data_IF_652656461244
#
_entry.id   IF_652656461244
#
_cell.length_a   1.000
_cell.length_b   1.000
_cell.length_c   1.000
_cell.angle_alpha   90.00
_cell.angle_beta   90.00
_cell.angle_gamma   90.00
#
_symmetry.space_group_name_H-M   'P 1'
#
loop_
_entity.id
_entity.type
_entity.pdbx_description
1 polymer ?
#
# COMPACT_ATOMS: atom_id res chain seq x y z
N UNK A 1 32.37 -8.04 -34.47
CA UNK A 1 31.60 -7.43 -33.32
C UNK A 1 31.46 -6.00 -33.27
N UNK A 2 30.44 -5.43 -33.48
CA UNK A 2 30.06 -4.55 -33.68
C UNK A 2 30.20 -3.72 -32.62
N UNK A 3 30.97 -2.32 -32.44
CA UNK A 3 31.72 -1.46 -30.84
C UNK A 3 30.61 -0.57 -31.03
N UNK A 4 29.74 -1.31 -30.48
CA UNK A 4 28.36 -0.02 -29.77
C UNK A 4 29.07 1.02 -29.20
N UNK A 5 29.40 2.08 -29.52
CA UNK A 5 29.95 3.11 -29.20
C UNK A 5 29.15 3.88 -27.58
N UNK A 6 29.58 3.23 -26.76
CA UNK A 6 28.42 3.94 -25.65
C UNK A 6 28.68 5.56 -25.55
N UNK A 7 28.15 6.72 -26.21
CA UNK A 7 28.32 8.14 -25.93
C UNK A 7 28.22 8.12 -24.85
N UNK A 8 29.62 8.41 -24.22
CA UNK A 8 29.70 8.54 -22.54
C UNK A 8 28.74 9.57 -22.23
N UNK A 9 28.42 10.21 -21.44
CA UNK A 9 27.45 10.82 -20.89
C UNK A 9 27.91 11.99 -20.25
N UNK A 10 27.74 13.23 -20.93
CA UNK A 10 28.31 14.61 -20.76
C UNK A 10 27.37 15.15 -19.33
N UNK A 11 28.03 15.37 -17.91
CA UNK A 11 27.22 15.47 -16.93
C UNK A 11 26.50 16.72 -17.26
N UNK A 12 26.27 17.84 -18.08
CA UNK A 12 25.61 18.81 -18.31
C UNK A 12 23.79 18.33 -19.15
N UNK A 13 24.31 16.99 -19.52
CA UNK A 13 23.22 16.70 -20.99
C UNK A 13 22.26 16.00 -20.47
N UNK A 14 20.92 15.99 -20.71
CA UNK A 14 19.89 14.96 -20.52
C UNK A 14 19.57 14.27 -21.94
N UNK A 15 18.80 12.84 -21.11
CA UNK A 15 18.34 11.97 -22.69
C UNK A 15 16.95 12.35 -23.00
N UNK A 16 17.20 12.66 -24.48
CA UNK A 16 15.55 12.83 -24.61
C UNK A 16 14.94 11.77 -24.89
N UNK A 17 13.67 11.77 -24.42
CA UNK A 17 11.95 11.16 -23.94
C UNK A 17 11.31 10.77 -25.08
N UNK A 18 11.77 11.08 -26.00
CA UNK A 18 11.14 11.09 -27.76
C UNK A 18 11.63 10.10 -27.96
N UNK A 19 10.43 9.29 -28.91
CA UNK A 19 10.05 7.67 -29.07
C UNK A 19 11.61 8.18 -30.21
N UNK A 20 12.00 6.83 -30.52
CA UNK A 20 13.39 6.48 -30.95
C UNK A 20 14.47 7.64 -31.22
N UNK A 21 14.34 8.96 -30.63
CA UNK A 21 15.98 9.94 -30.69
C UNK A 21 17.03 9.72 -30.01
N UNK A 22 17.00 8.98 -28.72
CA UNK A 22 17.78 8.30 -27.87
C UNK A 22 19.28 9.65 -27.51
N UNK A 23 19.43 10.66 -27.81
CA UNK A 23 20.15 11.67 -28.30
C UNK A 23 20.40 12.33 -26.40
N UNK A 24 21.45 13.07 -26.45
CA UNK A 24 21.53 13.68 -24.98
C UNK A 24 21.43 15.18 -26.11
N UNK A 25 21.09 15.99 -25.31
CA UNK A 25 20.68 17.10 -25.63
C UNK A 25 21.07 18.51 -23.95
N UNK A 26 21.45 19.49 -24.12
CA UNK A 26 21.53 20.47 -22.91
C UNK A 26 20.03 21.14 -22.97
N UNK A 27 19.34 21.19 -22.22
CA UNK A 27 18.09 21.98 -22.38
C UNK A 27 18.24 23.44 -21.86
N UNK A 28 19.67 24.08 -21.92
CA UNK A 28 19.67 25.37 -21.69
C UNK A 28 19.91 25.82 -23.20
N UNK A 29 20.46 24.80 -24.11
CA UNK A 29 20.90 24.96 -25.74
C UNK A 29 19.84 25.05 -26.56
N UNK A 30 19.11 26.11 -26.87
CA UNK A 30 18.14 25.83 -27.72
C UNK A 30 18.45 25.06 -29.15
N UNK A 31 19.77 25.16 -29.79
CA UNK A 31 19.92 25.30 -31.40
C UNK A 31 20.38 23.65 -31.06
N UNK A 32 20.48 23.04 -29.72
CA UNK A 32 20.98 21.40 -29.75
C UNK A 32 19.70 20.58 -29.68
N UNK A 33 18.52 21.18 -29.60
CA UNK A 33 17.34 20.51 -29.22
C UNK A 33 16.85 20.26 -30.17
N UNK A 34 16.82 20.38 -31.59
CA UNK A 34 16.46 19.85 -32.78
C UNK A 34 17.07 18.02 -33.05
N UNK A 35 15.38 17.42 -33.21
CA UNK A 35 15.88 16.44 -33.13
C UNK A 35 14.61 14.92 -33.96
N UNK A 36 14.78 14.14 -34.64
CA UNK A 36 13.71 13.00 -35.84
C UNK A 36 13.87 12.58 -34.92
N UNK A 37 12.20 11.67 -34.74
CA UNK A 37 11.93 11.01 -33.94
C UNK A 37 10.40 10.76 -34.10
N UNK A 38 9.83 9.52 -33.65
CA UNK A 38 8.64 8.74 -34.04
C UNK A 38 7.34 9.79 -33.19
N UNK A 39 6.34 9.50 -33.67
CA UNK A 39 4.60 10.65 -32.77
C UNK A 39 4.62 9.49 -32.03
N UNK A 40 4.27 8.41 -32.54
CA UNK A 40 3.45 7.01 -31.88
C UNK A 40 4.21 5.83 -31.36
N UNK A 41 3.53 5.76 -30.58
CA UNK A 41 4.73 4.51 -29.53
C UNK A 41 4.98 3.57 -30.81
N UNK A 42 5.60 2.84 -30.10
CA UNK A 42 6.14 0.91 -30.83
C UNK A 42 4.78 0.18 -30.89
N UNK A 43 4.91 -0.49 -32.01
CA UNK A 43 3.62 -1.39 -32.07
C UNK A 43 4.58 -2.83 -32.56
N UNK A 44 3.62 -4.02 -31.63
CA UNK A 44 4.39 -5.45 -31.96
C UNK A 44 2.93 -6.35 -32.23
N UNK A 45 3.53 -7.00 -33.30
CA UNK A 45 1.99 -7.88 -33.47
C UNK A 45 2.40 -9.19 -34.58
N UNK A 46 2.36 -10.31 -34.65
CA UNK A 46 2.55 -11.34 -35.54
C UNK A 46 4.16 -11.60 -35.45
N UNK A 47 5.08 -11.29 -34.66
CA UNK A 47 6.78 -11.24 -34.90
C UNK A 47 7.22 -9.61 -35.47
N UNK A 48 6.31 -8.59 -36.39
CA UNK A 48 6.87 -7.82 -36.79
C UNK A 48 6.39 -6.76 -35.39
N UNK A 49 7.74 -5.75 -35.60
CA UNK A 49 8.05 -4.70 -35.00
C UNK A 49 8.38 -3.20 -35.73
N UNK A 50 7.50 -2.44 -35.44
CA UNK A 50 7.22 -1.03 -36.14
C UNK A 50 6.78 0.07 -35.30
N UNK A 51 7.01 1.30 -35.56
CA UNK A 51 6.20 2.76 -35.16
C UNK A 51 5.20 2.58 -35.83
N UNK A 52 3.78 3.10 -34.77
CA UNK A 52 2.34 2.97 -34.58
C UNK A 52 2.76 4.40 -36.35
N UNK A 53 3.77 5.45 -35.84
CA UNK A 53 3.50 6.37 -37.45
C UNK A 53 4.14 6.07 -38.40
N UNK A 54 4.27 4.86 -38.92
CA UNK A 54 4.78 4.42 -39.93
C UNK A 54 4.73 2.70 -40.48
N UNK A 55 3.91 2.99 -40.42
CA UNK A 55 3.52 0.85 -40.40
C UNK A 55 3.80 0.25 -41.38
N UNK A 56 4.43 1.06 -42.94
CA UNK A 56 5.08 0.28 -43.84
C UNK A 56 6.79 0.10 -43.57
N UNK A 57 7.06 0.82 -42.62
CA UNK A 57 8.50 0.20 -41.92
C UNK A 57 8.56 -0.90 -40.81
N UNK A 58 8.25 -2.01 -41.17
CA UNK A 58 8.17 -3.22 -40.15
C UNK A 58 10.02 -3.96 -40.27
N UNK A 59 10.10 -4.06 -39.10
CA UNK A 59 11.40 -5.30 -38.45
C UNK A 59 10.48 -6.37 -38.42
N UNK A 60 11.29 -7.57 -38.47
CA UNK A 60 11.29 -8.39 -37.73
C UNK A 60 12.29 -8.75 -36.47
N UNK A 61 13.47 -8.63 -36.29
CA UNK A 61 14.80 -8.33 -35.56
C UNK A 61 14.70 -7.00 -35.04
N UNK A 62 14.89 -6.95 -33.32
CA UNK A 62 14.98 -6.11 -32.53
C UNK A 62 16.24 -4.65 -32.72
N UNK A 63 17.40 -5.45 -33.65
CA UNK A 63 18.17 -4.32 -34.23
C UNK A 63 17.82 -3.78 -35.48
N UNK A 64 17.24 -4.12 -36.28
CA UNK A 64 16.66 -3.30 -37.11
C UNK A 64 15.08 -2.56 -36.97
N UNK A 65 14.45 -3.07 -35.70
CA UNK A 65 13.66 -2.08 -35.15
C UNK A 65 14.67 -0.63 -34.69
N UNK A 66 15.23 -0.59 -34.30
CA UNK A 66 16.32 -0.24 -33.19
C UNK A 66 16.64 1.11 -34.32
N UNK A 67 17.00 0.37 -35.90
CA UNK A 67 17.72 1.48 -36.77
C UNK A 67 16.25 2.53 -37.37
N UNK A 68 15.13 1.84 -37.10
CA UNK A 68 14.08 2.49 -37.95
C UNK A 68 14.21 4.20 -37.94
N UNK A 69 14.54 5.45 -38.80
CA UNK A 69 14.77 6.36 -38.99
C UNK A 69 13.53 7.09 -38.61
N UNK A 70 13.26 8.35 -36.92
CA UNK A 70 12.25 9.28 -36.80
C UNK A 70 11.40 9.16 -38.22
N UNK A 71 10.11 9.89 -38.42
CA UNK A 71 9.39 10.64 -39.46
C UNK A 71 8.86 11.96 -39.09
N UNK A 72 9.56 12.33 -37.83
CA UNK A 72 9.06 13.71 -37.83
C UNK A 72 10.07 14.69 -36.94
N UNK A 73 10.39 15.95 -37.51
CA UNK A 73 11.45 16.91 -36.79
C UNK A 73 10.43 17.45 -35.70
N UNK A 74 11.60 17.52 -34.50
CA UNK A 74 10.83 18.28 -33.51
C UNK A 74 11.95 19.05 -32.60
N UNK A 75 11.51 18.91 -31.11
CA UNK A 75 12.11 19.04 -30.18
C UNK A 75 12.41 18.17 -29.19
N UNK A 76 13.71 17.91 -28.60
CA UNK A 76 14.26 16.66 -27.76
C UNK A 76 12.88 17.69 -26.51
N UNK A 77 13.10 16.61 -25.65
CA UNK A 77 12.20 16.57 -24.36
C UNK A 77 12.95 16.00 -23.85
N UNK A 78 12.70 16.18 -21.75
CA UNK A 78 12.97 15.74 -20.94
C UNK A 78 11.90 15.51 -19.67
N UNK A 79 10.49 15.53 -20.75
CA UNK A 79 9.48 15.30 -20.01
C UNK A 79 9.23 13.60 -20.48
N UNK A 80 8.95 12.59 -19.63
CA UNK A 80 7.99 11.69 -20.39
C UNK A 80 6.58 11.82 -21.09
N UNK A 81 5.61 11.77 -21.90
CA UNK A 81 5.04 11.91 -22.41
C UNK A 81 4.33 10.67 -21.79
N UNK A 82 2.93 10.91 -21.22
CA UNK A 82 2.27 9.80 -20.28
C UNK A 82 1.72 8.83 -21.12
N UNK A 83 2.16 7.87 -20.40
CA UNK A 83 1.60 6.07 -20.85
C UNK A 83 0.61 6.11 -21.17
N UNK A 84 0.38 6.63 -22.86
CA UNK A 84 -1.41 6.54 -23.33
C UNK A 84 -0.67 4.88 -24.28
N UNK A 85 -1.14 4.25 -23.29
CA UNK A 85 -1.06 2.42 -24.21
C UNK A 85 0.07 1.98 -24.70
N UNK A 86 1.03 1.42 -24.02
CA UNK A 86 2.77 0.40 -24.81
C UNK A 86 2.33 -0.82 -24.79
N UNK A 87 0.87 -1.47 -24.66
CA UNK A 87 0.72 -2.60 -25.01
C UNK A 87 -0.17 -3.16 -24.02
N UNK A 88 -1.00 -4.43 -24.08
CA UNK A 88 -2.34 -4.89 -23.57
C UNK A 88 -2.33 -5.74 -21.97
N UNK A 89 -0.94 -5.09 -21.37
CA UNK A 89 -0.74 -5.39 -19.89
C UNK A 89 -1.51 -3.94 -19.02
N UNK A 90 -1.34 -3.10 -19.53
CA UNK A 90 -1.72 -1.74 -18.62
C UNK A 90 -3.24 -1.78 -18.62
N UNK A 91 -3.95 -2.18 -19.57
CA UNK A 91 -5.50 -1.42 -19.43
C UNK A 91 -6.07 -2.79 -18.61
N UNK A 92 -5.27 -4.24 -18.41
CA UNK A 92 -6.06 -5.56 -17.93
C UNK A 92 -6.10 -5.34 -16.02
N UNK A 93 -5.62 -3.60 -15.13
CA UNK A 93 -5.57 -3.32 -14.46
C UNK A 93 -6.64 -2.27 -14.16
N UNK A 94 -6.96 -1.58 -15.00
CA UNK A 94 -8.21 -0.34 -14.84
C UNK A 94 -9.26 -0.57 -15.72
N UNK A 95 -9.08 -2.49 -16.75
CA UNK A 95 -10.65 -3.08 -17.01
C UNK A 95 -10.53 -4.39 -16.29
N UNK A 96 -9.64 -4.60 -15.43
CA UNK A 96 -10.27 -5.68 -14.62
C UNK A 96 -11.46 -5.86 -13.90
N UNK A 97 -12.27 -6.96 -14.30
CA UNK A 97 -13.25 -6.84 -13.48
C UNK A 97 -13.48 -7.26 -12.02
N UNK A 98 -13.93 -5.96 -11.75
CA UNK A 98 -13.99 -5.83 -10.55
C UNK A 98 -14.22 -6.94 -9.59
N UNK A 99 -14.09 -7.58 -8.22
CA UNK A 99 -14.85 -8.76 -7.60
C UNK A 99 -16.19 -8.35 -6.96
N UNK A 100 -17.55 -8.83 -7.13
CA UNK A 100 -18.49 -8.00 -7.06
C UNK A 100 -18.81 -8.07 -5.05
N UNK A 101 -17.37 -8.90 -4.61
CA UNK A 101 -17.54 -9.23 -2.82
C UNK A 101 -16.06 -7.65 -2.36
N UNK A 102 -15.65 -6.52 -3.37
CA UNK A 102 -15.19 -5.99 -2.61
C UNK A 102 -16.51 -4.82 -2.57
N UNK A 103 -17.17 -4.54 -2.86
CA UNK A 103 -17.89 -3.87 -2.25
C UNK A 103 -19.08 -3.91 -1.02
N UNK A 104 -18.38 -5.32 -0.45
CA UNK A 104 -19.80 -5.80 0.55
C UNK A 104 -18.63 -5.10 1.62
N UNK A 105 -19.73 -4.55 2.51
CA UNK A 105 -19.40 -3.65 3.88
C UNK A 105 -18.59 -4.86 4.70
N UNK A 106 -17.22 -4.39 5.06
CA UNK A 106 -16.39 -5.35 5.59
C UNK A 106 -17.13 -5.52 7.11
N UNK A 107 -17.62 -6.97 7.38
CA UNK A 107 -18.22 -7.36 9.00
C UNK A 107 -17.21 -6.60 9.70
N UNK A 108 -17.39 -5.81 10.78
CA UNK A 108 -16.61 -5.36 11.99
C UNK A 108 -15.86 -5.87 12.74
N UNK A 109 -16.63 -7.17 12.92
CA UNK A 109 -16.06 -8.47 13.20
C UNK A 109 -14.32 -9.06 12.77
N UNK A 110 -14.37 -8.62 11.57
CA UNK A 110 -12.92 -9.00 10.73
C UNK A 110 -11.92 -7.87 10.59
N UNK A 111 -12.23 -6.93 11.78
CA UNK A 111 -11.42 -5.80 11.71
C UNK A 111 -10.16 -6.06 12.73
N UNK A 112 -10.54 -6.92 13.62
CA UNK A 112 -10.24 -7.68 14.71
C UNK A 112 -8.60 -8.70 14.41
N UNK A 113 -8.95 -9.98 13.07
CA UNK A 113 -8.12 -10.31 12.41
C UNK A 113 -6.79 -9.47 12.17
N UNK A 114 -7.03 -8.25 11.81
CA UNK A 114 -6.38 -7.08 11.42
C UNK A 114 -5.34 -6.95 12.83
N UNK A 115 -5.64 -6.82 13.43
CA UNK A 115 -4.96 -6.00 15.10
C UNK A 115 -3.79 -7.34 15.44
N UNK A 116 -4.57 -8.44 15.52
CA UNK A 116 -3.91 -9.58 15.45
C UNK A 116 -2.60 -9.43 14.83
N UNK A 117 -2.70 -9.56 14.18
CA UNK A 117 -1.18 -9.20 12.95
C UNK A 117 -0.27 -8.34 13.17
N UNK A 118 -0.67 -7.69 14.12
CA UNK A 118 0.07 -6.10 14.33
C UNK A 118 0.69 -5.59 15.57
N UNK A 119 -0.03 -6.37 16.41
CA UNK A 119 0.73 -6.67 17.99
C UNK A 119 1.95 -8.06 17.93
N UNK A 120 2.56 -8.27 17.28
CA UNK A 120 3.79 -9.13 17.31
C UNK A 120 5.06 -8.58 17.01
N UNK A 121 5.38 -7.29 17.67
CA UNK A 121 6.33 -6.71 17.98
C UNK A 121 6.62 -5.42 18.72
N UNK A 122 7.43 -6.24 19.95
CA UNK A 122 8.02 -5.36 21.23
C UNK A 122 7.65 -4.16 22.02
N UNK A 123 7.63 -4.35 22.82
CA UNK A 123 7.93 -3.74 24.56
C UNK A 123 7.27 -1.95 24.56
N UNK A 124 6.58 -1.46 25.44
CA UNK A 124 6.60 -0.96 26.66
C UNK A 124 6.30 -1.33 27.79
N UNK A 125 6.86 -1.45 28.99
CA UNK A 125 6.57 -1.52 30.03
C UNK A 125 5.55 -1.56 30.83
N UNK A 126 4.56 -1.79 31.95
CA UNK A 126 3.89 -1.69 32.68
C UNK A 126 4.44 -1.64 33.93
N UNK A 127 4.84 -0.33 34.84
CA UNK A 127 4.94 -0.24 36.24
C UNK A 127 4.14 -0.99 37.24
N UNK A 128 4.37 -1.51 37.93
CA UNK A 128 3.02 -2.18 38.79
C UNK A 128 3.22 -1.33 40.40
N UNK A 129 2.23 -0.49 40.41
CA UNK A 129 2.54 0.15 41.76
C UNK A 129 1.80 -0.45 42.84
N UNK A 130 1.99 -0.98 43.66
CA UNK A 130 1.22 -2.20 44.68
C UNK A 130 0.08 -1.35 45.80
N UNK A 131 -0.53 -1.54 46.20
CA UNK A 131 -1.40 -1.05 47.68
C UNK A 131 -2.79 -1.84 47.61
N UNK A 132 -3.16 -3.36 48.09
CA UNK A 132 -3.15 -3.37 49.49
C UNK A 132 -4.95 -3.40 50.03
N UNK A 133 -5.24 -4.53 49.95
CA UNK A 133 -6.59 -4.64 50.41
C UNK A 133 -7.58 -4.92 50.07
N UNK A 134 -8.17 -6.54 50.12
CA UNK A 134 -8.09 -6.89 50.71
C UNK A 134 -9.43 -8.16 50.64
N UNK A 135 -9.20 -9.38 50.16
CA UNK A 135 -10.55 -10.35 50.32
C UNK A 135 -9.74 -11.96 49.75
N UNK A 136 -8.94 -12.72 50.65
CA UNK A 136 -9.29 -13.74 50.31
C UNK A 136 -8.03 -14.90 49.61
N UNK A 137 -7.30 -15.09 49.88
CA UNK A 137 -5.67 -15.53 49.32
C UNK A 137 -5.80 -17.17 49.29
N UNK A 138 -5.89 -17.48 48.08
CA UNK A 138 -5.39 -18.86 47.47
C UNK A 138 -4.00 -18.53 46.70
N UNK A 139 -2.86 -19.25 47.40
CA UNK A 139 -1.34 -19.28 47.13
C UNK A 139 -1.67 -20.27 46.27
N UNK A 140 -1.93 -19.61 44.73
CA UNK A 140 -0.71 -20.69 43.98
C UNK A 140 -0.83 -19.04 42.71
N UNK A 141 0.45 -18.86 42.40
CA UNK A 141 0.81 -18.21 40.78
C UNK A 141 0.48 -18.95 39.88
N UNK A 142 -0.92 -18.66 39.87
CA UNK A 142 -1.41 -19.40 38.58
C UNK A 142 -1.66 -18.23 37.34
N UNK A 143 -0.92 -18.40 36.35
CA UNK A 143 -1.87 -17.19 35.51
C UNK A 143 -3.34 -17.61 35.27
N UNK A 144 -3.85 -16.41 35.25
CA UNK A 144 -5.49 -16.81 35.12
C UNK A 144 -5.58 -17.03 33.49
N UNK A 145 -5.61 -18.53 32.91
CA UNK A 145 -5.90 -18.63 31.82
C UNK A 145 -7.12 -17.77 30.67
N UNK A 146 -6.43 -17.43 29.96
CA UNK A 146 -6.66 -16.56 28.56
C UNK A 146 -8.32 -16.67 28.78
N UNK A 147 -8.94 -18.13 29.05
CA UNK A 147 -10.76 -18.64 28.43
C UNK A 147 -11.20 -18.42 29.59
N UNK A 148 -10.63 -17.91 30.34
CA UNK A 148 -11.61 -18.06 32.05
C UNK A 148 -12.45 -17.16 32.08
N UNK A 149 -12.69 -15.69 31.28
CA UNK A 149 -13.33 -14.87 31.21
C UNK A 149 -14.59 -15.59 30.24
N UNK A 150 -13.96 -16.17 29.23
CA UNK A 150 -15.05 -16.22 28.45
C UNK A 150 -15.57 -17.58 28.42
N UNK A 151 -15.51 -18.89 29.55
CA UNK A 151 -16.12 -19.76 30.29
C UNK A 151 -16.82 -19.51 31.80
N UNK A 152 -16.71 -18.42 32.54
CA UNK A 152 -17.51 -17.68 33.41
C UNK A 152 -18.12 -16.54 32.40
N UNK A 153 -17.86 -16.23 31.50
CA UNK A 153 -19.47 -15.12 30.76
C UNK A 153 -20.28 -16.38 29.59
N UNK A 154 -19.76 -17.48 29.24
CA UNK A 154 -20.44 -18.72 28.58
C UNK A 154 -21.65 -18.99 29.43
N UNK A 155 -21.05 -19.26 31.12
CA UNK A 155 -21.85 -20.07 32.25
C UNK A 155 -23.16 -18.80 32.68
N UNK A 156 -22.74 -17.77 32.70
CA UNK A 156 -23.39 -16.48 33.08
C UNK A 156 -24.99 -16.36 32.31
N UNK A 157 -24.74 -16.63 30.72
CA UNK A 157 -24.73 -16.34 29.36
C UNK A 157 -25.94 -17.82 29.13
N UNK A 158 -25.55 -18.91 29.88
CA UNK A 158 -26.39 -20.11 29.77
C UNK A 158 -27.78 -19.88 31.10
N UNK A 159 -27.22 -19.32 31.97
CA UNK A 159 -28.19 -19.36 33.70
C UNK A 159 -29.45 -18.32 33.01
N UNK A 160 -28.76 -17.14 32.31
CA UNK A 160 -29.98 -15.93 32.71
C UNK A 160 -30.35 -16.17 31.23
N UNK A 161 -30.07 -16.77 29.81
CA UNK A 161 -30.74 -16.24 29.14
C UNK A 161 -30.90 -15.44 27.87
N UNK A 162 -30.42 -14.97 28.37
CA UNK A 162 -31.27 -13.02 27.72
C UNK A 162 -29.32 -12.57 27.98
N UNK A 163 -28.66 -12.26 27.20
CA UNK A 163 -26.98 -11.72 27.13
C UNK A 163 -27.37 -10.29 27.14
N UNK A 164 -28.75 -9.40 26.98
CA UNK A 164 -28.68 -8.08 26.81
C UNK A 164 -28.30 -7.40 28.44
N UNK A 165 -29.57 -8.42 29.31
CA UNK A 165 -28.90 -8.07 30.64
C UNK A 165 -27.82 -8.45 31.22
N UNK A 166 -27.03 -9.08 30.68
CA UNK A 166 -25.63 -9.92 31.41
C UNK A 166 -24.61 -8.30 31.20
N UNK A 167 -25.01 -7.95 29.87
CA UNK A 167 -23.79 -6.72 29.32
C UNK A 167 -24.47 -5.35 29.99
N UNK A 168 -25.89 -5.25 29.98
CA UNK A 168 -26.14 -4.08 31.01
C UNK A 168 -25.75 -3.92 32.34
N UNK A 169 -25.66 -5.31 32.79
CA UNK A 169 -25.77 -5.25 33.98
C UNK A 169 -23.74 -5.39 34.55
N UNK A 170 -22.94 -5.80 33.46
CA UNK A 170 -21.49 -5.55 33.74
C UNK A 170 -21.34 -3.79 33.19
N UNK A 171 -21.82 -3.04 32.28
CA UNK A 171 -21.67 -2.47 32.48
C UNK A 171 -21.88 -1.21 33.36
N UNK A 172 -23.39 -1.10 34.34
CA UNK A 172 -23.80 -0.85 35.58
C UNK A 172 -22.70 -1.18 36.53
N UNK A 173 -22.28 -2.04 36.96
CA UNK A 173 -21.10 -2.94 38.31
C UNK A 173 -19.73 -1.85 37.74
N UNK A 174 -19.11 -1.64 35.92
CA UNK A 174 -18.25 -0.94 35.61
C UNK A 174 -18.44 0.52 35.70
N UNK A 175 -19.57 1.40 35.42
CA UNK A 175 -19.72 2.55 36.24
C UNK A 175 -19.51 3.11 37.53
N UNK A 176 -20.22 2.30 38.44
CA UNK A 176 -20.57 2.28 39.89
C UNK A 176 -18.44 1.84 40.27
N UNK A 177 -17.77 1.47 39.99
CA UNK A 177 -16.55 1.29 40.37
C UNK A 177 -15.65 2.10 39.73
N UNK A 178 -16.01 2.71 38.64
CA UNK A 178 -15.85 4.52 38.21
C UNK A 178 -15.79 5.35 38.77
N UNK A 179 -16.83 5.32 39.26
CA UNK A 179 -18.02 6.48 40.15
C UNK A 179 -17.33 6.33 41.87
N UNK A 180 -17.13 5.35 42.43
CA UNK A 180 -16.48 5.42 43.14
C UNK A 180 -15.17 5.45 43.60
N UNK A 181 -14.26 5.43 42.65
CA UNK A 181 -12.73 6.10 42.68
C UNK A 181 -12.38 7.17 42.61
N UNK A 182 -13.56 8.29 42.50
CA UNK A 182 -13.06 9.86 42.83
C UNK A 182 -13.64 10.14 44.10
N UNK A 183 -14.24 9.27 45.13
CA UNK A 183 -14.72 9.89 46.85
C UNK A 183 -13.51 9.23 47.69
N UNK A 184 -12.39 9.22 47.38
CA UNK A 184 -11.20 8.64 48.40
C UNK A 184 -10.44 9.28 48.70
N UNK A 185 -10.36 10.69 48.20
CA UNK A 185 -9.36 11.88 48.38
C UNK A 185 -9.98 13.21 49.10
N UNK A 186 -11.02 13.41 49.75
CA UNK A 186 -11.09 14.24 50.09
C UNK A 186 -11.28 14.20 51.35
N UNK A 187 -10.74 14.00 52.52
CA UNK A 187 -10.58 14.30 54.15
C UNK A 187 -9.42 14.76 54.41
N UNK A 188 -8.53 15.16 54.61
CA UNK A 188 -7.40 15.81 55.59
C UNK A 188 -8.31 16.20 56.83
N UNK A 189 -8.28 16.14 57.56
CA UNK A 189 -8.80 17.04 59.21
C UNK A 189 -7.85 18.07 59.27
N UNK A 190 -8.34 18.99 59.35
CA UNK A 190 -7.85 20.85 59.92
C UNK A 190 -6.30 20.42 61.28
#
# INVERSE_FOLDING_TARGET
MATGDVVPRPPEHVRCKNFGCNKYFDPRCADQTTCVHHRLPPVFHETAKYWACCPDKKAYDWDEFMKIPGCQTGHCTDVTKDKKFLGGADLRAENAPKRLDDEVPVDPRKKLDRFDRFERFEHVGFVSLVGSGGFGCRTSSEKVPADDFDRAWGRLSAQLGDLSLVVQRMNQLFTDVLQNADTDDVNLPD
#
